data_IF_324013306484
#
_entry.id   IF_324013306484
#
_cell.length_a   1.000
_cell.length_b   1.000
_cell.length_c   1.000
_cell.angle_alpha   90.00
_cell.angle_beta   90.00
_cell.angle_gamma   90.00
#
_symmetry.space_group_name_H-M   'P 1'
#
loop_
_entity.id
_entity.type
_entity.pdbx_description
1 polymer ?
#
# COMPACT_ATOMS: atom_id res chain seq x y z
N UNK A 1 -25.93 -1.94 -27.01
CA UNK A 1 -26.09 -2.43 -25.33
C UNK A 1 -25.04 -2.69 -24.84
N UNK A 2 -24.70 -1.58 -23.88
CA UNK A 2 -23.01 -1.18 -23.49
C UNK A 2 -23.15 -2.66 -22.29
N UNK A 3 -22.14 -3.01 -22.35
CA UNK A 3 -21.49 -4.57 -21.43
C UNK A 3 -21.49 -3.90 -19.89
N UNK A 4 -22.22 -4.51 -19.28
CA UNK A 4 -21.64 -4.49 -18.20
C UNK A 4 -20.38 -5.32 -17.43
N UNK A 5 -19.46 -4.45 -17.08
CA UNK A 5 -18.16 -5.68 -16.72
C UNK A 5 -18.48 -5.54 -15.21
N UNK A 6 -19.34 -6.67 -14.97
CA UNK A 6 -19.30 -6.88 -13.62
C UNK A 6 -17.68 -6.88 -12.76
N UNK A 7 -17.20 -6.05 -12.27
CA UNK A 7 -15.85 -6.22 -11.77
C UNK A 7 -16.55 -6.74 -10.09
N UNK A 8 -16.30 -7.81 -9.86
CA UNK A 8 -16.20 -8.55 -8.27
C UNK A 8 -15.65 -7.64 -7.56
N UNK A 9 -16.67 -7.47 -6.71
CA UNK A 9 -16.80 -6.70 -5.38
C UNK A 9 -14.88 -7.49 -5.09
N UNK A 10 -13.77 -6.47 -4.59
CA UNK A 10 -12.60 -6.70 -4.35
C UNK A 10 -13.03 -7.12 -2.83
N UNK A 11 -12.58 -8.08 -2.37
CA UNK A 11 -12.14 -8.43 -0.93
C UNK A 11 -10.88 -7.55 -0.24
N UNK A 12 -12.13 -6.30 -0.34
CA UNK A 12 -10.35 -5.22 0.90
C UNK A 12 -10.32 -5.98 2.06
N UNK A 13 -10.80 -6.47 2.92
CA UNK A 13 -10.40 -7.52 4.32
C UNK A 13 -9.47 -8.32 3.92
N UNK A 14 -9.52 -9.11 2.94
CA UNK A 14 -8.41 -10.10 2.37
C UNK A 14 -7.13 -9.43 1.81
N UNK A 15 -7.17 -8.54 1.35
CA UNK A 15 -6.51 -7.16 0.61
C UNK A 15 -5.34 -6.26 1.92
N UNK A 16 -6.58 -5.99 2.87
CA UNK A 16 -6.13 -5.33 4.20
C UNK A 16 -5.05 -6.34 4.93
N UNK A 17 -5.45 -7.02 5.32
CA UNK A 17 -4.83 -8.31 5.98
C UNK A 17 -3.83 -8.35 5.85
N UNK A 18 -3.57 -8.87 4.24
CA UNK A 18 -2.16 -9.53 3.06
C UNK A 18 -0.62 -8.00 3.39
N UNK A 19 -2.27 -6.59 2.69
CA UNK A 19 -0.88 -5.87 2.93
C UNK A 19 -0.34 -5.15 4.82
N UNK A 20 -0.84 -5.76 5.78
CA UNK A 20 -0.70 -5.33 6.77
C UNK A 20 0.78 -6.51 7.37
N UNK A 21 0.42 -8.06 6.47
CA UNK A 21 1.78 -8.73 6.80
C UNK A 21 2.89 -8.72 6.24
N UNK A 22 2.68 -7.83 4.72
CA UNK A 22 3.65 -7.71 4.17
C UNK A 22 4.70 -6.56 4.45
N UNK A 23 3.81 -5.10 4.75
CA UNK A 23 4.29 -4.31 5.84
C UNK A 23 4.94 -4.71 7.06
N UNK A 24 4.58 -5.56 7.82
CA UNK A 24 5.13 -5.81 8.82
C UNK A 24 5.90 -7.06 8.93
N UNK A 25 6.37 -7.66 7.79
CA UNK A 25 7.16 -8.29 7.82
C UNK A 25 9.18 -7.40 7.51
N UNK A 26 8.54 -6.34 6.33
CA UNK A 26 9.68 -5.93 6.22
C UNK A 26 10.05 -4.93 7.24
N UNK A 27 9.41 -4.09 8.15
CA UNK A 27 10.04 -3.69 9.56
C UNK A 27 10.45 -4.44 10.54
N UNK A 28 10.37 -5.79 10.43
CA UNK A 28 11.04 -6.92 11.07
C UNK A 28 12.27 -7.83 10.28
N UNK A 29 12.15 -7.17 9.61
CA UNK A 29 13.88 -7.28 9.08
C UNK A 29 15.09 -7.19 9.82
N UNK A 30 15.97 -8.02 10.02
CA UNK A 30 17.16 -7.48 11.23
C UNK A 30 17.70 -7.03 10.65
N UNK A 31 18.31 -5.76 11.13
CA UNK A 31 19.12 -4.50 10.96
C UNK A 31 18.37 -3.24 9.50
N UNK A 32 17.07 -3.67 8.77
CA UNK A 32 17.15 -3.11 8.50
C UNK A 32 15.67 -1.75 8.53
N UNK A 33 14.89 -2.19 9.48
CA UNK A 33 14.04 -1.18 9.83
C UNK A 33 14.04 0.21 9.67
N UNK A 34 15.09 1.03 9.60
CA UNK A 34 15.22 1.96 9.74
C UNK A 34 15.17 2.46 7.80
N UNK A 35 15.85 1.68 7.32
CA UNK A 35 15.68 1.91 5.46
C UNK A 35 14.12 1.36 4.91
N UNK A 36 13.84 0.44 5.74
CA UNK A 36 12.47 0.29 5.50
C UNK A 36 11.07 1.34 5.67
N UNK A 37 11.54 2.29 6.81
CA UNK A 37 10.81 3.23 7.29
C UNK A 37 11.49 4.63 6.22
N UNK A 38 12.30 4.23 5.57
CA UNK A 38 12.78 5.95 4.72
C UNK A 38 12.37 5.23 3.19
N UNK A 39 12.57 4.06 2.99
CA UNK A 39 11.30 3.89 1.80
C UNK A 39 9.93 4.40 1.79
N UNK A 40 9.30 3.84 2.49
CA UNK A 40 8.07 3.72 2.77
C UNK A 40 7.48 5.43 2.95
N UNK A 41 8.15 6.24 4.08
CA UNK A 41 8.45 7.80 3.63
C UNK A 41 8.87 8.30 2.15
N UNK A 42 9.75 7.85 1.12
CA UNK A 42 9.77 8.22 -0.14
C UNK A 42 8.26 7.99 -0.53
N UNK A 43 7.78 6.57 -0.16
CA UNK A 43 6.87 6.07 -1.50
C UNK A 43 5.73 7.37 -1.05
N UNK A 44 5.33 7.48 0.11
CA UNK A 44 4.38 8.61 0.75
C UNK A 44 4.42 9.86 0.16
N UNK A 45 5.28 10.38 0.22
CA UNK A 45 6.00 12.07 -0.09
C UNK A 45 5.57 12.04 -1.35
N UNK A 46 6.05 10.81 -2.67
CA UNK A 46 5.51 10.75 -3.70
C UNK A 46 4.15 10.68 -4.15
N UNK A 47 3.33 10.39 -3.59
CA UNK A 47 1.60 9.87 -3.56
C UNK A 47 1.23 11.09 -2.85
N UNK A 48 1.41 11.97 -1.96
CA UNK A 48 1.10 13.03 -1.87
C UNK A 48 0.99 14.42 -2.87
N UNK A 49 2.41 14.21 -3.69
CA UNK A 49 2.82 15.25 -4.42
C UNK A 49 1.98 14.96 -5.44
N UNK A 50 1.81 13.67 -6.36
CA UNK A 50 1.00 12.91 -7.39
C UNK A 50 -0.21 13.48 -7.03
N UNK A 51 -0.97 13.22 -6.09
CA UNK A 51 -2.38 13.07 -5.69
C UNK A 51 -3.08 13.60 -4.67
N UNK A 52 -3.18 15.09 -5.52
CA UNK A 52 -4.30 15.77 -3.98
C UNK A 52 -5.26 15.21 -3.65
N UNK A 53 -5.49 13.98 -3.38
CA UNK A 53 -6.77 12.96 -2.78
C UNK A 53 -6.11 11.93 -2.10
N UNK A 54 -4.43 12.00 -2.01
CA UNK A 54 -3.59 10.57 -1.41
C UNK A 54 -4.39 10.38 0.13
N UNK A 55 -4.56 11.85 0.91
CA UNK A 55 -4.78 11.48 2.15
C UNK A 55 -6.56 11.00 2.31
N UNK A 56 -7.10 10.74 1.42
CA UNK A 56 -8.49 10.25 0.86
C UNK A 56 -8.62 8.37 0.09
N UNK A 57 -7.41 7.96 -0.08
CA UNK A 57 -6.64 6.64 -0.39
C UNK A 57 -6.53 5.85 0.78
N UNK A 58 -7.44 5.00 1.28
CA UNK A 58 -7.90 3.69 2.59
C UNK A 58 -6.50 3.14 2.66
N UNK A 59 -5.64 2.54 1.67
CA UNK A 59 -4.32 2.06 1.29
C UNK A 59 -3.55 2.92 1.82
N UNK A 60 -3.38 3.75 1.89
CA UNK A 60 -2.25 4.67 2.01
C UNK A 60 -1.83 5.13 3.18
N UNK A 61 -3.31 5.49 4.43
CA UNK A 61 -2.88 4.96 5.59
C UNK A 61 -2.69 3.86 6.15
N UNK A 62 -2.69 2.39 5.84
CA UNK A 62 -2.70 1.49 6.07
C UNK A 62 -1.08 0.61 5.88
N UNK A 63 -0.88 1.33 4.96
CA UNK A 63 0.84 1.66 4.63
C UNK A 63 1.39 2.57 5.80
N UNK A 64 1.13 3.21 6.30
CA UNK A 64 1.47 4.15 7.45
C UNK A 64 1.51 4.25 8.64
N UNK A 65 0.68 2.69 9.03
CA UNK A 65 0.22 2.85 10.28
C UNK A 65 -0.70 3.84 10.72
N UNK A 66 -1.66 4.58 9.76
CA UNK A 66 -2.60 5.04 10.16
C UNK A 66 -4.10 5.08 10.41
N UNK A 67 -5.03 5.12 11.32
CA UNK A 67 -5.98 4.44 11.83
C UNK A 67 -6.57 5.26 10.83
N UNK A 68 -7.31 5.38 10.30
CA UNK A 68 -8.27 6.18 9.21
C UNK A 68 -9.96 5.58 9.21
N UNK A 69 -10.45 5.70 9.77
CA UNK A 69 -11.82 5.04 9.27
C UNK A 69 -12.09 4.92 7.38
N UNK A 70 -12.27 3.54 6.85
CA UNK A 70 -12.55 3.25 5.66
C UNK A 70 -13.74 4.49 5.35
N UNK A 71 -14.74 4.71 6.09
CA UNK A 71 -15.87 5.23 5.15
C UNK A 71 -15.44 6.90 5.27
N UNK A 72 -14.14 7.34 5.55
CA UNK A 72 -13.85 8.96 5.66
C UNK A 72 -13.19 8.76 3.70
N UNK A 73 -12.47 7.47 3.45
CA UNK A 73 -11.65 7.14 2.09
C UNK A 73 -12.94 7.52 0.86
N UNK A 74 -12.33 8.11 -0.29
CA UNK A 74 -12.87 7.99 -1.65
C UNK A 74 -12.70 7.01 -1.85
N UNK A 75 -11.10 6.53 -2.22
CA UNK A 75 -10.32 5.49 -2.85
C UNK A 75 -10.40 4.28 -1.75
N UNK A 76 -10.19 3.16 -2.71
CA UNK A 76 -9.76 2.17 -1.50
C UNK A 76 -7.99 2.07 -1.68
N UNK A 77 -7.52 2.27 -3.25
CA UNK A 77 -5.97 2.14 -3.34
C UNK A 77 -5.84 3.17 -4.57
N UNK A 78 -4.71 3.32 -4.62
CA UNK A 78 -3.96 4.20 -5.78
C UNK A 78 -4.13 3.37 -7.69
N UNK A 79 -4.33 4.16 -8.52
CA UNK A 79 -4.04 3.65 -9.80
C UNK A 79 -3.10 2.84 -10.45
N UNK A 80 -2.98 1.85 -11.32
CA UNK A 80 -1.61 1.58 -11.69
C UNK A 80 -0.43 1.12 -11.21
N UNK A 81 0.54 1.84 -11.51
CA UNK A 81 2.12 1.41 -10.51
C UNK A 81 2.16 2.14 -9.28
N UNK A 82 1.19 2.92 -9.05
CA UNK A 82 0.78 3.88 -8.16
C UNK A 82 0.07 3.20 -6.79
N UNK A 83 -0.34 1.63 -6.92
CA UNK A 83 -1.03 0.70 -5.90
C UNK A 83 -0.07 1.10 -4.74
N UNK A 84 -0.63 1.10 -3.46
CA UNK A 84 -0.04 0.78 -2.38
C UNK A 84 0.66 -0.66 -2.17
N UNK A 85 -0.56 -1.59 -2.95
CA UNK A 85 -0.15 -2.98 -2.87
C UNK A 85 1.02 -3.73 -3.88
N UNK A 86 1.07 -3.07 -4.96
CA UNK A 86 2.24 -3.58 -5.86
C UNK A 86 3.44 -2.74 -5.34
N UNK A 87 3.50 -1.27 -4.80
CA UNK A 87 4.41 -0.99 -3.83
C UNK A 87 5.33 -1.80 -3.07
N UNK A 88 4.45 -2.27 -1.99
CA UNK A 88 5.11 -3.10 -1.30
C UNK A 88 5.08 -4.65 -1.40
N UNK A 89 4.75 -5.32 -2.19
CA UNK A 89 4.82 -6.41 -3.43
C UNK A 89 6.17 -6.30 -3.75
N UNK A 90 6.54 -5.33 -4.55
CA UNK A 90 8.25 -4.77 -5.12
C UNK A 90 9.12 -4.83 -3.87
N UNK A 91 8.78 -3.49 -2.73
CA UNK A 91 10.03 -3.67 -1.89
C UNK A 91 10.21 -4.54 -1.07
N UNK A 92 9.15 -5.82 -0.81
CA UNK A 92 8.95 -7.41 -0.16
C UNK A 92 10.40 -8.08 -1.81
N UNK A 93 10.34 -8.09 -2.64
CA UNK A 93 10.94 -8.56 -3.36
C UNK A 93 12.34 -7.74 -3.92
N UNK A 94 12.90 -6.83 -3.43
CA UNK A 94 13.93 -5.89 -3.47
C UNK A 94 14.18 -6.67 -2.13
N UNK A 95 14.06 -6.48 -0.88
CA UNK A 95 14.60 -7.28 0.21
C UNK A 95 14.68 -8.58 0.48
N UNK A 96 14.12 -9.23 -0.55
CA UNK A 96 14.08 -10.87 0.09
C UNK A 96 15.21 -11.64 -1.31
N UNK A 97 15.40 -10.34 -2.07
CA UNK A 97 16.70 -10.61 -3.03
C UNK A 97 17.84 -10.43 -2.57
N UNK A 98 18.20 -8.78 -1.62
CA UNK A 98 19.83 -8.63 -0.85
C UNK A 98 19.75 -9.82 -0.25
N UNK A 99 18.57 -11.07 0.94
CA UNK A 99 19.06 -11.81 1.60
C UNK A 99 19.97 -12.74 0.84
N UNK A 100 20.25 -13.33 -0.05
CA UNK A 100 20.83 -14.34 -1.05
C UNK A 100 22.09 -14.12 -1.25
#
# INVERSE_FOLDING_TARGET
MEGEKFEKPIDEEGVINELKKKRDSLYHLPGKKLEVHSKIVDISDKLESKYPNARKTYLFHIMLYSGIDRAKCVDFDFPGEDSVVKRLEALVKEYQAEDK
#
